data_IF_949289550199
#
_entry.id   IF_949289550199
#
_cell.length_a   1.000
_cell.length_b   1.000
_cell.length_c   1.000
_cell.angle_alpha   90.00
_cell.angle_beta   90.00
_cell.angle_gamma   90.00
#
_symmetry.space_group_name_H-M   'P 1'
#
loop_
_entity.id
_entity.type
_entity.pdbx_description
1 polymer ?
#
# COMPACT_ATOMS: atom_id res chain seq x y z
N UNK A 1 17.83 6.51 13.38
CA UNK A 1 16.29 6.59 14.17
C UNK A 1 15.72 5.83 13.29
N UNK A 2 15.41 4.78 13.12
CA UNK A 2 14.46 4.21 12.12
C UNK A 2 13.02 4.79 12.96
N UNK A 3 12.56 5.40 11.19
CA UNK A 3 10.82 5.84 11.02
C UNK A 3 9.99 4.76 11.55
N UNK A 4 9.16 4.94 12.50
CA UNK A 4 8.18 3.98 12.52
C UNK A 4 7.44 3.72 11.58
N UNK A 5 7.32 2.51 10.94
CA UNK A 5 6.67 2.35 9.65
C UNK A 5 4.91 2.58 9.43
N UNK A 6 4.46 2.22 9.09
CA UNK A 6 2.61 2.33 8.87
C UNK A 6 2.41 1.03 9.07
N UNK A 7 1.20 0.49 9.99
CA UNK A 7 0.66 -0.41 10.16
C UNK A 7 0.66 -1.76 9.44
N UNK A 8 1.12 -2.86 9.91
CA UNK A 8 1.07 -4.14 8.68
C UNK A 8 -0.31 -4.11 7.94
N UNK A 9 -0.35 -4.33 7.00
CA UNK A 9 -1.57 -5.14 5.82
C UNK A 9 -2.57 -6.09 6.75
N UNK A 10 -2.61 -6.60 7.62
CA UNK A 10 -2.93 -7.53 8.21
C UNK A 10 -4.62 -6.82 8.94
N UNK A 11 -4.77 -5.46 9.10
CA UNK A 11 -5.90 -5.18 9.77
C UNK A 11 -7.15 -5.05 8.78
N UNK A 12 -8.24 -5.41 8.77
CA UNK A 12 -9.51 -5.31 7.49
C UNK A 12 -9.69 -4.24 7.02
N UNK A 13 -10.03 -4.72 5.77
CA UNK A 13 -10.25 -3.25 4.73
C UNK A 13 -10.77 -2.12 5.31
N UNK A 14 -12.01 -1.83 6.31
CA UNK A 14 -12.53 -1.01 6.78
C UNK A 14 -12.94 -1.24 8.22
N UNK A 15 -12.44 0.20 8.62
CA UNK A 15 -12.68 0.14 10.54
C UNK A 15 -13.81 1.88 10.46
N UNK A 16 -14.17 1.67 11.44
CA UNK A 16 -14.31 3.34 12.31
C UNK A 16 -14.82 2.99 13.34
N UNK A 17 -14.03 3.98 14.51
CA UNK A 17 -13.71 4.10 15.26
C UNK A 17 -13.56 5.36 16.02
N UNK A 18 -13.25 6.18 16.98
CA UNK A 18 -13.29 7.18 17.64
C UNK A 18 -12.02 6.46 18.69
N UNK A 19 -11.12 7.98 18.17
CA UNK A 19 -9.50 8.29 19.03
C UNK A 19 -9.28 8.99 19.41
N UNK A 20 -9.18 9.04 20.91
CA UNK A 20 -9.06 10.49 21.80
C UNK A 20 -10.39 11.28 21.31
N UNK A 21 -11.76 11.04 21.44
CA UNK A 21 -13.06 11.95 21.09
C UNK A 21 -13.32 12.29 19.69
N UNK A 22 -11.76 11.87 18.63
CA UNK A 22 -12.16 12.10 17.23
C UNK A 22 -12.24 10.90 16.25
N UNK A 23 -13.37 11.11 15.56
CA UNK A 23 -13.86 10.38 14.42
C UNK A 23 -12.76 9.86 14.06
N UNK A 24 -12.76 8.67 13.27
CA UNK A 24 -11.60 8.04 12.69
C UNK A 24 -12.13 7.11 11.40
N UNK A 25 -12.04 6.89 10.11
CA UNK A 25 -12.49 6.38 9.16
C UNK A 25 -11.29 5.94 8.07
N UNK A 26 -11.12 4.76 8.49
CA UNK A 26 -9.88 3.46 7.86
C UNK A 26 -10.25 3.18 6.71
N UNK A 27 -9.27 3.35 5.58
CA UNK A 27 -10.06 2.49 4.15
C UNK A 27 -8.33 1.72 3.22
N UNK A 28 -7.89 0.48 3.53
CA UNK A 28 -6.61 -0.09 2.89
C UNK A 28 -7.28 -0.51 1.84
N UNK A 29 -8.12 -0.91 1.02
CA UNK A 29 -8.48 -0.89 -0.26
C UNK A 29 -9.56 0.03 -1.23
N UNK A 30 -9.60 -0.01 -2.58
CA UNK A 30 -10.49 0.27 -3.24
C UNK A 30 -10.91 -0.80 -4.31
N UNK A 31 -10.67 -1.76 -3.76
CA UNK A 31 -10.81 -3.23 -4.54
C UNK A 31 -12.51 -3.50 -4.44
N UNK A 32 -13.25 -3.84 -5.46
CA UNK A 32 -15.11 -4.25 -5.21
C UNK A 32 -15.55 -5.42 -4.40
N UNK A 33 -14.39 -6.16 -3.75
CA UNK A 33 -15.01 -7.13 -2.61
C UNK A 33 -13.69 -6.67 -1.46
N UNK A 34 -13.78 -7.22 -0.08
CA UNK A 34 -15.66 -7.48 0.32
C UNK A 34 -16.77 -6.15 0.01
N UNK A 35 -17.93 -5.99 -0.72
CA UNK A 35 -18.64 -5.06 -1.07
C UNK A 35 -19.10 -4.20 -0.12
N UNK A 36 -19.31 -5.28 1.29
CA UNK A 36 -19.49 -4.24 2.75
C UNK A 36 -18.54 -3.49 3.24
N UNK A 37 -17.49 -3.40 3.03
CA UNK A 37 -16.30 -2.77 3.49
C UNK A 37 -16.35 -1.68 2.51
N UNK A 38 -16.95 -1.37 0.99
CA UNK A 38 -17.08 -0.76 0.80
C UNK A 38 -18.20 0.06 0.45
N UNK A 39 -19.16 -0.19 0.81
CA UNK A 39 -20.87 0.31 1.29
C UNK A 39 -20.72 0.94 2.91
N UNK A 40 -20.45 0.29 3.60
CA UNK A 40 -19.78 0.74 4.94
C UNK A 40 -18.71 2.52 4.72
N UNK A 41 -17.80 2.51 4.13
CA UNK A 41 -16.76 3.82 3.62
C UNK A 41 -17.55 4.41 3.28
N UNK A 42 -18.74 4.22 2.27
CA UNK A 42 -19.40 4.85 1.20
C UNK A 42 -20.57 5.83 2.17
N UNK A 43 -20.71 5.30 3.30
CA UNK A 43 -21.85 5.42 4.75
C UNK A 43 -21.33 6.76 5.06
N UNK A 44 -19.80 6.31 5.31
CA UNK A 44 -19.28 7.20 6.38
C UNK A 44 -19.15 8.66 5.90
N UNK A 45 -18.96 9.11 4.20
CA UNK A 45 -19.41 9.78 3.17
C UNK A 45 -20.17 11.08 4.55
N UNK A 46 -21.46 10.59 4.05
CA UNK A 46 -23.03 10.95 4.75
C UNK A 46 -22.78 11.49 5.73
N UNK A 47 -22.14 10.26 6.74
CA UNK A 47 -22.55 10.44 8.22
C UNK A 47 -21.76 11.83 8.73
N UNK A 48 -20.23 11.91 8.10
CA UNK A 48 -19.54 13.07 8.59
C UNK A 48 -20.01 14.52 8.01
N UNK A 49 -20.63 14.06 7.07
CA UNK A 49 -20.59 15.35 6.01
C UNK A 49 -21.59 16.55 7.40
N UNK A 50 -20.58 17.90 7.52
CA UNK A 50 -21.35 18.47 8.51
C UNK A 50 -20.52 18.62 9.95
N UNK A 51 -19.68 17.30 10.03
CA UNK A 51 -18.93 17.53 11.37
C UNK A 51 -17.97 18.29 11.24
N UNK A 52 -17.51 18.74 12.84
CA UNK A 52 -16.08 19.75 12.99
C UNK A 52 -14.77 19.20 12.62
N UNK A 53 -14.64 17.81 12.36
CA UNK A 53 -13.61 17.33 12.22
C UNK A 53 -14.02 15.63 11.77
N UNK A 54 -12.89 15.12 10.39
CA UNK A 54 -12.74 13.71 10.56
C UNK A 54 -11.77 13.40 9.86
N UNK A 55 -10.80 12.37 10.57
CA UNK A 55 -9.95 11.97 10.04
C UNK A 55 -10.41 10.70 9.24
N UNK A 56 -9.48 10.49 8.06
CA UNK A 56 -9.27 9.60 7.15
C UNK A 56 -8.73 9.14 6.96
N UNK A 57 -8.09 7.64 7.59
CA UNK A 57 -7.10 7.12 7.52
C UNK A 57 -6.85 6.05 6.24
N UNK A 58 -5.93 6.19 5.31
CA UNK A 58 -5.67 5.94 3.68
C UNK A 58 -4.11 5.46 3.79
N UNK A 59 -3.47 5.05 4.73
CA UNK A 59 -2.16 4.72 5.07
C UNK A 59 -2.51 3.03 4.21
N UNK A 60 -1.43 2.73 3.67
CA UNK A 60 -1.79 1.18 3.11
C UNK A 60 -3.10 0.93 1.92
N UNK A 61 -3.46 1.95 1.49
CA UNK A 61 -4.49 1.77 0.68
C UNK A 61 -3.88 1.97 -1.01
N UNK A 62 -3.85 0.52 -1.71
CA UNK A 62 -3.28 0.06 -2.17
C UNK A 62 -4.12 0.53 -3.98
N UNK A 63 -5.10 1.00 -3.66
CA UNK A 63 -6.11 1.65 -4.98
C UNK A 63 -7.18 0.63 -5.04
N UNK A 64 -7.73 0.28 -6.53
CA UNK A 64 -8.73 -0.38 -6.60
C UNK A 64 -9.73 0.40 -7.68
N UNK A 65 -11.21 0.99 -7.54
CA UNK A 65 -11.91 1.13 -8.80
C UNK A 65 -12.01 2.88 -8.09
N UNK A 66 -11.66 3.44 -9.01
CA UNK A 66 -11.65 4.65 -8.52
C UNK A 66 -13.22 5.26 -8.50
N UNK A 67 -14.31 4.60 -9.11
CA UNK A 67 -15.63 5.05 -8.63
C UNK A 67 -15.56 5.26 -7.25
N UNK A 68 -15.17 4.06 -6.52
CA UNK A 68 -15.26 4.77 -4.73
C UNK A 68 -14.73 5.53 -4.17
N UNK A 69 -13.65 6.13 -4.65
CA UNK A 69 -13.38 7.65 -3.53
C UNK A 69 -13.64 8.53 -4.57
N UNK A 70 -14.26 8.58 -6.09
CA UNK A 70 -15.07 9.45 -6.38
C UNK A 70 -16.64 9.64 -5.68
N UNK A 71 -17.17 8.64 -5.39
CA UNK A 71 -18.16 8.38 -5.09
C UNK A 71 -18.63 9.04 -3.30
N UNK A 72 -17.42 8.80 -2.91
CA UNK A 72 -17.16 8.96 -0.87
C UNK A 72 -17.40 10.43 -1.08
N UNK A 73 -16.23 11.47 -2.13
CA UNK A 73 -16.04 12.63 -2.12
C UNK A 73 -17.79 13.43 -2.57
N UNK A 74 -18.39 12.80 -3.45
CA UNK A 74 -19.56 13.18 -3.79
C UNK A 74 -20.70 13.35 -2.82
N UNK A 75 -20.98 11.74 -1.94
CA UNK A 75 -21.64 11.81 -0.46
C UNK A 75 -21.11 13.37 0.29
N UNK A 76 -19.91 13.25 0.48
CA UNK A 76 -19.05 13.74 1.53
C UNK A 76 -19.61 15.57 1.33
N UNK A 77 -19.41 15.68 -0.09
CA UNK A 77 -19.16 17.13 -0.66
C UNK A 77 -20.85 17.91 -0.77
N UNK A 78 -21.68 16.99 -1.32
CA UNK A 78 -23.01 16.85 -2.63
C UNK A 78 -22.18 17.51 -3.62
N UNK A 79 -21.02 17.53 -4.21
CA UNK A 79 -20.24 17.61 -5.06
C UNK A 79 -19.30 16.54 -5.89
N UNK A 80 -19.51 16.13 -6.91
CA UNK A 80 -18.89 15.39 -8.18
C UNK A 80 -17.19 16.31 -8.13
N UNK A 81 -16.28 15.54 -7.73
CA UNK A 81 -15.23 15.83 -8.22
C UNK A 81 -14.73 15.72 -9.62
N UNK A 82 -14.11 16.79 -9.77
CA UNK A 82 -13.24 16.25 -11.33
C UNK A 82 -12.05 15.54 -11.79
N UNK A 83 -11.88 15.18 -12.21
CA UNK A 83 -10.25 14.66 -12.77
C UNK A 83 -9.33 15.72 -12.80
N UNK A 84 -8.25 15.32 -11.85
CA UNK A 84 -6.79 16.40 -12.04
C UNK A 84 -6.55 15.77 -13.24
N UNK A 85 -6.11 14.91 -14.02
CA UNK A 85 -5.27 14.51 -14.96
C UNK A 85 -6.17 14.43 -16.07
N UNK A 86 -5.48 14.70 -17.41
CA UNK A 86 -6.00 14.25 -18.71
C UNK A 86 -6.01 12.84 -18.69
N UNK A 87 -7.01 12.15 -19.13
CA UNK A 87 -7.05 10.62 -19.34
C UNK A 87 -7.35 9.94 -20.77
N UNK A 88 -6.44 9.28 -21.51
CA UNK A 88 -6.58 8.51 -22.89
C UNK A 88 -5.96 7.40 -22.38
N UNK A 89 -6.76 6.27 -23.04
CA UNK A 89 -6.72 4.76 -23.18
C UNK A 89 -5.97 4.12 -25.00
N UNK A 90 -4.94 3.61 -24.63
CA UNK A 90 -5.10 2.89 -26.29
C UNK A 90 -6.15 1.54 -26.48
N UNK A 91 -6.51 2.34 -27.62
CA UNK A 91 -7.49 0.74 -27.77
C UNK A 91 -7.06 0.29 -28.90
N UNK A 92 -7.01 -0.75 -28.95
CA UNK A 92 -6.67 -2.16 -30.21
C UNK A 92 -7.20 -3.53 -29.42
N UNK A 93 -6.81 -4.16 -30.61
CA UNK A 93 -7.32 -5.67 -29.99
C UNK A 93 -6.51 -6.30 -28.80
N UNK A 94 -4.90 -6.20 -29.10
CA UNK A 94 -4.35 -7.06 -28.15
C UNK A 94 -4.88 -6.10 -26.27
N UNK A 95 -5.00 -4.34 -26.68
CA UNK A 95 -5.01 -3.90 -25.10
C UNK A 95 -6.24 -4.39 -24.52
N UNK A 96 -7.59 -4.44 -25.34
CA UNK A 96 -9.23 -4.83 -24.92
C UNK A 96 -8.88 -6.59 -24.96
N UNK A 97 -8.53 -7.46 -25.40
CA UNK A 97 -8.49 -8.66 -24.59
C UNK A 97 -7.76 -8.59 -23.44
N UNK A 98 -6.66 -7.87 -23.40
CA UNK A 98 -6.12 -8.06 -22.19
C UNK A 98 -6.67 -7.50 -21.19
N UNK A 99 -7.52 -6.41 -21.44
CA UNK A 99 -9.30 -6.11 -20.49
C UNK A 99 -9.86 -7.23 -20.04
N UNK A 100 -10.13 -7.56 -21.15
CA UNK A 100 -11.25 -8.91 -21.13
C UNK A 100 -10.43 -9.98 -19.78
N UNK A 101 -9.06 -10.19 -20.27
CA UNK A 101 -8.97 -11.24 -19.19
C UNK A 101 -8.53 -10.54 -17.93
N UNK A 102 -8.27 -9.38 -17.55
CA UNK A 102 -7.79 -8.75 -16.01
C UNK A 102 -9.36 -8.76 -15.41
N UNK A 103 -10.26 -8.65 -15.99
CA UNK A 103 -11.70 -9.13 -15.30
C UNK A 103 -12.15 -10.40 -15.42
N UNK A 104 -11.70 -11.53 -16.08
CA UNK A 104 -12.20 -12.81 -16.27
C UNK A 104 -11.21 -13.36 -14.76
N UNK A 105 -9.64 -12.71 -14.52
CA UNK A 105 -8.82 -13.03 -13.53
C UNK A 105 -9.21 -12.76 -12.44
N UNK A 106 -9.57 -11.54 -12.15
CA UNK A 106 -10.53 -11.44 -10.87
C UNK A 106 -11.93 -11.62 -10.29
N UNK A 107 -12.83 -12.37 -11.72
CA UNK A 107 -13.64 -13.07 -11.84
C UNK A 107 -13.93 -14.07 -10.72
N UNK A 108 -12.52 -15.18 -11.71
CA UNK A 108 -11.69 -16.23 -10.64
C UNK A 108 -11.31 -16.07 -9.53
N UNK A 109 -10.64 -15.22 -9.63
CA UNK A 109 -10.13 -15.12 -7.85
C UNK A 109 -11.25 -15.19 -7.21
N UNK A 110 -12.42 -14.20 -7.31
CA UNK A 110 -13.29 -13.77 -6.21
C UNK A 110 -14.63 -13.71 -7.17
N UNK A 111 -14.85 -14.88 -7.22
CA UNK A 111 -16.79 -15.34 -7.61
C UNK A 111 -18.08 -14.60 -7.50
N UNK A 112 -17.60 -14.02 -6.45
CA UNK A 112 -18.71 -12.76 -5.62
C UNK A 112 -18.67 -12.11 -6.94
N UNK A 113 -17.89 -11.20 -7.25
CA UNK A 113 -18.02 -10.46 -8.25
C UNK A 113 -18.82 -10.96 -9.95
N UNK A 114 -19.12 -11.95 -10.19
CA UNK A 114 -20.05 -12.25 -10.74
C UNK A 114 -21.40 -11.22 -10.39
N UNK A 115 -22.05 -10.70 -9.69
CA UNK A 115 -22.69 -10.27 -9.40
C UNK A 115 -22.64 -8.79 -9.39
N UNK A 116 -21.58 -8.50 -9.32
CA UNK A 116 -21.03 -7.37 -9.65
C UNK A 116 -20.84 -6.24 -11.34
N UNK A 117 -21.66 -6.93 -11.75
CA UNK A 117 -21.15 -6.88 -13.42
C UNK A 117 -19.54 -7.19 -14.55
N UNK A 118 -19.16 -7.76 -13.60
CA UNK A 118 -17.74 -8.45 -13.72
C UNK A 118 -18.00 -9.33 -15.35
N UNK A 119 -19.01 -10.24 -15.37
CA UNK A 119 -19.29 -11.10 -16.61
C UNK A 119 -19.48 -9.86 -18.02
N UNK A 120 -20.32 -9.42 -17.21
CA UNK A 120 -20.80 -7.87 -18.94
C UNK A 120 -19.37 -7.56 -19.36
N UNK A 121 -18.07 -6.84 -18.35
CA UNK A 121 -17.38 -6.40 -18.73
C UNK A 121 -16.70 -7.10 -19.44
N UNK A 122 -16.23 -8.55 -19.26
CA UNK A 122 -15.52 -9.45 -20.03
C UNK A 122 -15.81 -9.68 -21.59
N UNK A 123 -16.88 -9.85 -21.89
CA UNK A 123 -17.56 -9.90 -22.75
C UNK A 123 -16.94 -8.16 -23.80
N UNK A 124 -17.68 -7.37 -22.66
CA UNK A 124 -17.88 -6.10 -23.14
C UNK A 124 -16.44 -5.83 -23.82
N UNK A 125 -15.18 -6.00 -23.00
CA UNK A 125 -14.00 -6.19 -23.69
C UNK A 125 -13.75 -7.03 -24.38
N UNK A 126 -14.07 -7.64 -24.65
CA UNK A 126 -13.93 -9.13 -25.50
C UNK A 126 -14.71 -8.56 -26.93
N UNK A 127 -15.98 -7.85 -27.10
CA UNK A 127 -16.22 -7.97 -28.39
C UNK A 127 -16.04 -6.41 -28.77
N UNK A 128 -15.16 -5.04 -27.96
CA UNK A 128 -14.15 -4.40 -28.59
C UNK A 128 -12.51 -5.12 -29.20
N UNK A 129 -12.57 -6.40 -28.82
CA UNK A 129 -11.25 -6.32 -29.31
C UNK A 129 -11.57 -7.23 -30.43
N UNK A 130 -12.57 -8.14 -30.67
CA UNK A 130 -13.28 -8.57 -32.23
C UNK A 130 -13.55 -7.64 -33.15
N UNK A 131 -14.13 -6.22 -32.73
CA UNK A 131 -13.98 -5.32 -33.39
C UNK A 131 -13.04 -4.85 -34.15
N UNK A 132 -11.64 -4.93 -33.43
CA UNK A 132 -10.54 -4.57 -33.93
C UNK A 132 -9.74 -5.54 -35.07
N UNK A 133 -10.10 -7.01 -34.74
CA UNK A 133 -9.78 -8.01 -35.45
C UNK A 133 -10.87 -7.72 -36.96
N UNK A 134 -11.45 -7.20 -37.34
CA UNK A 134 -12.46 -6.98 -38.56
C UNK A 134 -12.11 -5.44 -39.38
N UNK A 135 -10.93 -4.97 -38.64
CA UNK A 135 -10.31 -4.06 -39.35
C UNK A 135 -10.44 -2.37 -39.16
N UNK A 136 -10.98 -2.08 -37.65
CA UNK A 136 -10.87 -1.09 -36.93
C UNK A 136 -9.16 -1.37 -36.17
N UNK A 137 -8.65 0.36 -37.04
CA UNK A 137 -7.32 0.76 -36.32
C UNK A 137 -7.36 0.71 -35.00
N UNK A 138 -5.46 0.33 -34.78
CA UNK A 138 -5.54 1.21 -33.08
C UNK A 138 -5.76 2.54 -32.69
N UNK A 139 -6.60 3.05 -32.49
CA UNK A 139 -5.99 4.70 -31.36
C UNK A 139 -6.46 4.48 -29.75
N UNK A 140 -6.05 6.26 -29.91
CA UNK A 140 -6.38 6.35 -28.60
C UNK A 140 -7.40 7.17 -27.80
N UNK A 141 -8.46 6.67 -26.89
CA UNK A 141 -9.69 7.21 -26.66
C UNK A 141 -9.39 8.80 -26.61
N UNK A 142 -10.57 9.44 -27.13
CA UNK A 142 -10.48 10.99 -26.93
C UNK A 142 -10.68 11.80 -25.87
N UNK A 143 -9.87 12.40 -25.65
CA UNK A 143 -9.63 13.35 -23.87
C UNK A 143 -9.73 14.53 -23.92
N UNK A 144 -10.41 14.77 -23.16
CA UNK A 144 -10.77 15.97 -22.74
C UNK A 144 -9.63 16.53 -21.41
N UNK A 145 -10.05 17.50 -21.55
CA UNK A 145 -8.42 18.51 -21.02
C UNK A 145 -9.96 18.86 -19.25
N UNK A 146 -9.63 18.70 -18.36
CA UNK A 146 -10.34 18.67 -16.87
C UNK A 146 -10.22 20.31 -16.42
N UNK A 147 -10.73 20.80 -15.50
CA UNK A 147 -10.69 21.66 -15.22
C UNK A 147 -10.99 22.08 -13.91
N UNK A 148 -10.34 21.14 -13.35
CA UNK A 148 -10.37 20.96 -11.49
C UNK A 148 -10.88 22.03 -10.60
N UNK A 149 -12.10 22.04 -9.78
CA UNK A 149 -12.21 23.44 -9.02
C UNK A 149 -12.78 23.57 -7.37
N UNK A 150 -12.62 23.95 -7.14
CA UNK A 150 -12.92 23.88 -5.73
C UNK A 150 -13.92 23.67 -5.22
N UNK A 151 -14.23 22.82 -4.48
CA UNK A 151 -15.37 22.47 -3.68
C UNK A 151 -15.88 22.69 -2.30
N UNK A 152 -16.77 23.63 -1.92
CA UNK A 152 -16.99 23.87 -0.36
C UNK A 152 -17.03 22.65 0.63
N UNK A 153 -16.36 22.57 1.49
CA UNK A 153 -17.17 21.57 2.76
C UNK A 153 -17.14 22.10 3.67
N UNK A 154 -17.74 22.00 4.42
CA UNK A 154 -17.96 22.01 5.81
C UNK A 154 -17.65 21.77 7.26
N UNK A 155 -16.62 20.70 7.06
CA UNK A 155 -16.13 19.43 7.96
C UNK A 155 -14.44 20.04 7.66
N UNK A 156 -13.58 19.99 8.68
CA UNK A 156 -12.42 20.07 8.74
C UNK A 156 -12.25 18.34 8.72
N UNK A 157 -11.50 18.16 7.23
CA UNK A 157 -10.54 16.62 6.86
C UNK A 157 -9.48 16.70 6.86
N UNK A 158 -9.36 15.47 7.80
CA UNK A 158 -7.46 15.21 7.73
C UNK A 158 -7.25 13.98 7.60
N UNK A 159 -6.18 13.66 6.59
CA UNK A 159 -6.15 12.74 5.64
C UNK A 159 -4.74 12.03 6.30
N UNK A 160 -4.81 10.41 6.54
CA UNK A 160 -3.18 10.32 6.65
C UNK A 160 -3.15 9.51 5.80
N UNK A 161 -1.51 9.63 5.08
CA UNK A 161 -1.49 8.86 4.03
C UNK A 161 0.24 8.57 3.86
N UNK A 162 0.62 7.53 3.60
CA UNK A 162 1.89 6.73 3.59
C UNK A 162 2.33 6.42 2.02
N UNK A 163 3.43 6.24 2.32
CA UNK A 163 4.73 5.10 0.77
C UNK A 163 3.93 4.02 0.31
N UNK A 164 2.50 3.41 1.17
CA UNK A 164 1.68 2.60 0.53
C UNK A 164 0.34 2.48 -0.22
N UNK A 165 0.67 3.89 -0.03
CA UNK A 165 -0.87 4.95 -1.19
C UNK A 165 -0.79 4.96 -2.44
N UNK A 166 -1.44 3.65 -3.52
CA UNK A 166 -1.40 3.45 -4.62
C UNK A 166 -2.38 3.39 -5.43
N UNK A 167 -2.49 4.40 -6.93
CA UNK A 167 -3.49 4.19 -7.55
C UNK A 167 -4.47 5.07 -7.44
N UNK A 168 -5.73 4.19 -7.42
CA UNK A 168 -7.22 4.99 -6.71
C UNK A 168 -6.80 5.91 -5.26
N UNK A 169 -5.98 5.00 -4.77
CA UNK A 169 -5.84 5.60 -3.34
C UNK A 169 -5.38 6.87 -3.66
N UNK A 170 -4.55 7.09 -4.36
CA UNK A 170 -3.85 8.28 -5.05
C UNK A 170 -4.79 9.44 -5.43
N UNK A 171 -5.64 8.70 -6.60
CA UNK A 171 -7.01 9.04 -7.22
C UNK A 171 -7.76 9.77 -6.12
N UNK A 172 -7.60 9.45 -4.73
CA UNK A 172 -8.27 10.00 -3.49
C UNK A 172 -8.20 11.03 -3.10
N UNK A 173 -6.53 11.10 -3.03
CA UNK A 173 -5.82 12.36 -3.15
C UNK A 173 -6.27 13.53 -4.13
N UNK A 174 -5.70 13.05 -5.15
CA UNK A 174 -6.42 14.20 -6.32
C UNK A 174 -7.62 14.68 -6.39
N UNK A 175 -9.00 13.73 -5.92
CA UNK A 175 -9.91 14.04 -5.59
C UNK A 175 -9.81 15.12 -4.51
N UNK A 176 -9.76 14.95 -3.37
CA UNK A 176 -9.92 15.78 -1.73
C UNK A 176 -8.86 17.08 -2.03
N UNK A 177 -7.54 17.10 -3.17
CA UNK A 177 -7.15 18.50 -3.39
C UNK A 177 -7.94 19.21 -3.70
N UNK A 178 -9.39 19.19 -4.44
CA UNK A 178 -9.99 19.77 -4.65
C UNK A 178 -10.98 20.58 -3.68
N UNK A 179 -10.64 19.63 -2.38
CA UNK A 179 -11.95 20.27 -1.36
C UNK A 179 -11.36 21.23 -0.40
N UNK A 180 -12.28 22.07 -0.06
CA UNK A 180 -11.67 23.16 1.13
C UNK A 180 -11.51 22.23 2.01
N UNK A 181 -10.82 22.97 3.13
CA UNK A 181 -10.71 22.28 4.58
C UNK A 181 -10.02 21.26 5.17
N UNK A 182 -9.19 20.78 3.55
CA UNK A 182 -8.07 19.05 4.09
C UNK A 182 -7.22 19.81 4.37
N UNK A 183 -6.95 19.00 5.16
CA UNK A 183 -4.90 18.14 5.36
C UNK A 183 -4.39 16.93 5.34
N UNK A 184 -3.15 17.10 4.47
CA UNK A 184 -2.58 15.56 4.68
C UNK A 184 -1.60 15.16 5.56
N UNK A 185 -1.67 14.44 6.10
CA UNK A 185 -0.42 14.22 7.17
C UNK A 185 -0.17 13.00 6.92
N UNK A 186 1.52 12.52 7.08
CA UNK A 186 1.86 11.32 6.70
C UNK A 186 3.02 11.81 5.97
N UNK A 187 4.13 10.38 5.10
CA UNK A 187 4.75 10.43 4.36
C UNK A 187 4.15 10.27 2.71
N UNK A 188 4.66 10.76 1.81
CA UNK A 188 4.60 10.54 0.34
C UNK A 188 3.44 9.37 0.02
N UNK A 189 3.11 9.54 -0.92
CA UNK A 189 2.28 7.95 -1.33
C UNK A 189 3.53 8.02 -2.51
N UNK A 190 2.42 6.94 -2.92
CA UNK A 190 3.53 5.50 -3.53
C UNK A 190 4.35 6.13 -5.00
N UNK A 191 3.11 6.90 -5.96
CA UNK A 191 3.58 7.63 -7.30
C UNK A 191 3.00 6.41 -8.41
N UNK A 192 1.91 5.62 -8.18
CA UNK A 192 1.51 4.92 -9.66
C UNK A 192 0.05 5.21 -10.28
N UNK A 193 0.32 6.79 -10.59
CA UNK A 193 -0.44 7.81 -11.26
C UNK A 193 -0.12 7.83 -12.55
N UNK A 194 0.50 7.94 -13.27
CA UNK A 194 0.86 8.05 -14.91
C UNK A 194 0.14 6.99 -15.78
N UNK A 195 0.43 5.63 -15.16
CA UNK A 195 -0.03 4.60 -16.17
C UNK A 195 -1.10 4.07 -15.49
N UNK A 196 -1.91 3.46 -16.07
CA UNK A 196 -3.32 2.44 -15.83
C UNK A 196 -3.62 1.51 -16.51
N UNK A 197 -5.31 1.53 -15.91
CA UNK A 197 -5.71 -0.10 -16.76
C UNK A 197 -5.66 -1.36 -17.21
N UNK A 198 -4.29 -1.63 -16.22
CA UNK A 198 -3.97 -2.83 -16.96
C UNK A 198 -4.80 -4.03 -17.04
N UNK A 199 -3.99 -4.62 -18.16
CA UNK A 199 -4.51 -5.47 -19.24
C UNK A 199 -3.55 -6.56 -18.55
N UNK A 200 -4.10 -7.94 -19.01
CA UNK A 200 -3.25 -8.89 -18.73
C UNK A 200 -3.10 -10.00 -19.81
N UNK A 201 -1.86 -10.75 -19.59
CA UNK A 201 -1.68 -11.26 -21.01
C UNK A 201 -0.59 -12.55 -20.41
N UNK A 202 -0.93 -13.85 -21.69
CA UNK A 202 -0.31 -15.18 -21.25
C UNK A 202 0.88 -15.14 -22.06
N UNK A 203 2.49 -15.00 -22.24
CA UNK A 203 3.43 -15.17 -23.95
C UNK A 203 3.41 -16.47 -24.02
N UNK A 204 2.80 -16.58 -25.67
CA UNK A 204 2.52 -17.92 -25.95
C UNK A 204 3.37 -19.25 -26.46
N UNK A 205 4.61 -18.93 -25.92
CA UNK A 205 5.81 -19.64 -26.17
C UNK A 205 6.32 -19.93 -24.49
N UNK A 206 6.50 -18.83 -23.65
CA UNK A 206 7.22 -19.01 -22.58
C UNK A 206 6.03 -19.31 -21.09
N UNK A 207 4.90 -18.86 -21.37
CA UNK A 207 3.92 -19.35 -20.86
C UNK A 207 4.29 -17.47 -19.89
N UNK A 208 4.85 -17.03 -19.50
CA UNK A 208 4.85 -15.59 -18.54
C UNK A 208 3.97 -14.77 -18.62
N UNK A 209 3.01 -14.66 -17.36
CA UNK A 209 2.02 -13.76 -17.24
C UNK A 209 2.75 -12.11 -17.28
N UNK A 210 2.18 -11.66 -18.06
CA UNK A 210 2.77 -9.97 -17.93
C UNK A 210 1.26 -9.24 -18.06
N UNK A 211 1.56 -8.01 -17.18
CA UNK A 211 0.89 -6.94 -16.97
C UNK A 211 1.25 -5.64 -17.73
N UNK A 212 0.37 -5.14 -18.63
CA UNK A 212 0.73 -3.97 -19.32
C UNK A 212 -0.03 -2.95 -18.90
N UNK A 213 -0.12 -1.87 -18.87
CA UNK A 213 -1.04 -0.58 -18.66
C UNK A 213 -1.43 -0.25 -19.98
N UNK A 214 -3.12 0.16 -19.96
CA UNK A 214 -3.12 0.63 -21.63
C UNK A 214 -3.90 1.81 -21.34
N UNK A 215 -4.22 2.93 -20.16
CA UNK A 215 -3.77 4.05 -20.36
C UNK A 215 -2.74 5.12 -19.97
N UNK A 216 -2.79 6.14 -20.70
CA UNK A 216 -1.96 7.32 -20.30
C UNK A 216 -2.54 8.32 -19.18
N UNK A 217 -2.18 8.88 -18.06
CA UNK A 217 -2.70 10.13 -17.17
C UNK A 217 -1.77 11.10 -16.93
N UNK A 218 -2.17 12.59 -17.60
CA UNK A 218 -1.03 13.54 -17.86
C UNK A 218 -1.59 14.18 -16.47
N UNK A 219 -0.83 14.96 -15.53
CA UNK A 219 -1.44 16.35 -14.36
C UNK A 219 -1.96 17.42 -15.45
N UNK A 220 -2.90 18.18 -15.32
CA UNK A 220 -2.73 19.56 -16.02
C UNK A 220 -1.91 20.82 -15.49
N UNK A 221 -1.49 20.51 -14.07
CA UNK A 221 -0.01 21.28 -13.69
C UNK A 221 1.42 20.93 -14.31
N UNK A 222 1.21 19.59 -15.21
CA UNK A 222 2.26 18.92 -15.34
C UNK A 222 3.60 18.53 -14.82
N UNK A 223 3.04 18.41 -13.34
CA UNK A 223 3.57 17.95 -12.55
C UNK A 223 4.20 16.51 -12.34
N UNK A 224 5.05 15.83 -12.38
CA UNK A 224 5.87 14.77 -12.39
C UNK A 224 5.92 13.90 -11.31
N UNK A 225 4.56 12.97 -10.71
CA UNK A 225 4.09 12.51 -9.29
C UNK A 225 4.28 11.43 -9.76
N UNK A 226 4.84 10.20 -10.51
CA UNK A 226 5.19 8.69 -10.85
C UNK A 226 6.64 8.91 -9.62
N UNK A 227 6.61 7.29 -9.32
CA UNK A 227 7.51 6.83 -8.46
C UNK A 227 7.69 8.18 -7.30
N UNK A 228 7.10 9.12 -7.03
CA UNK A 228 7.41 10.62 -6.14
C UNK A 228 6.28 10.36 -5.11
N UNK A 229 4.92 9.88 -5.91
CA UNK A 229 4.06 10.29 -5.11
C UNK A 229 3.04 11.63 -4.99
N UNK A 230 2.19 11.73 -4.14
CA UNK A 230 1.78 13.18 -3.70
C UNK A 230 2.32 13.49 -2.62
N UNK A 231 2.91 14.68 -2.38
CA UNK A 231 3.52 15.40 -0.80
C UNK A 231 2.63 15.78 0.34
N UNK A 232 2.53 15.25 1.81
CA UNK A 232 1.53 15.14 2.64
C UNK A 232 1.53 17.07 2.39
N UNK A 233 0.70 17.79 3.49
CA UNK A 233 0.66 19.08 4.03
C UNK A 233 1.88 19.05 4.88
N UNK A 234 1.27 17.93 5.99
CA UNK A 234 2.06 17.89 7.44
C UNK A 234 2.93 16.90 7.05
N UNK A 235 4.39 16.58 6.98
CA UNK A 235 5.24 15.87 6.87
C UNK A 235 5.50 15.09 8.28
N UNK A 236 4.87 13.84 8.73
CA UNK A 236 4.94 12.95 9.80
C UNK A 236 5.30 11.59 9.64
N UNK A 237 6.13 10.95 10.47
CA UNK A 237 6.27 9.40 10.30
C UNK A 237 5.45 8.45 10.29
N UNK A 238 4.89 7.25 9.07
CA UNK A 238 3.62 7.11 8.77
C UNK A 238 2.88 6.75 10.30
N UNK A 239 3.91 6.09 10.84
CA UNK A 239 3.05 5.26 12.24
C UNK A 239 2.91 6.13 13.30
N UNK A 240 3.15 7.35 13.07
CA UNK A 240 2.99 8.19 14.55
C UNK A 240 1.98 9.21 13.81
N UNK A 241 1.29 9.53 12.67
CA UNK A 241 0.69 10.39 12.12
C UNK A 241 -0.89 10.34 12.61
N UNK A 242 -1.34 9.26 12.83
CA UNK A 242 -2.53 8.85 13.53
C UNK A 242 -2.40 9.97 15.12
N UNK A 243 -1.29 9.50 15.40
CA UNK A 243 -1.47 9.84 16.93
C UNK A 243 -1.34 11.84 17.17
N UNK A 244 -0.45 12.02 16.11
CA UNK A 244 0.18 13.70 15.47
C UNK A 244 -1.08 13.94 15.28
N UNK A 245 -2.04 13.73 14.47
CA UNK A 245 -3.39 14.34 14.09
C UNK A 245 -4.56 14.50 15.35
N UNK A 246 -4.97 13.46 16.07
CA UNK A 246 -5.62 13.53 17.00
C UNK A 246 -5.22 14.30 17.99
N UNK A 247 -3.94 14.55 18.39
CA UNK A 247 -2.76 15.54 19.47
C UNK A 247 -3.34 16.83 18.80
N UNK A 248 -3.17 16.81 17.75
CA UNK A 248 -3.11 18.34 16.75
C UNK A 248 -4.46 18.99 17.09
N UNK A 249 -5.58 18.52 17.05
CA UNK A 249 -6.55 18.38 16.61
C UNK A 249 -7.32 19.11 18.09
N UNK A 250 -7.06 18.34 19.17
CA UNK A 250 -7.02 18.27 20.54
C UNK A 250 -6.27 19.38 21.26
N UNK A 251 -5.16 20.12 20.63
CA UNK A 251 -4.75 21.07 21.07
C UNK A 251 -4.84 22.55 20.43
N UNK A 252 -6.06 22.36 19.71
CA UNK A 252 -6.58 23.42 18.48
C UNK A 252 -5.32 23.64 17.89
N UNK A 253 -4.06 22.76 17.14
CA UNK A 253 -2.97 22.87 16.64
C UNK A 253 -3.47 22.97 15.19
N UNK A 254 -4.69 22.04 14.39
CA UNK A 254 -4.85 21.92 13.41
C UNK A 254 -6.57 22.45 13.65
N UNK A 255 -7.10 23.66 13.36
CA UNK A 255 -8.42 23.98 13.44
C UNK A 255 -9.32 23.19 12.63
N UNK A 256 -10.70 23.42 13.80
CA UNK A 256 -11.99 21.98 13.06
C UNK A 256 -12.61 23.58 12.56
N UNK A 257 -13.33 22.69 11.75
CA UNK A 257 -14.48 23.99 11.12
C UNK A 257 -15.35 24.56 11.78
N UNK A 258 -15.68 23.39 12.96
CA UNK A 258 -16.64 24.01 13.87
C UNK A 258 -15.85 23.73 15.19
N UNK A 259 -16.42 24.88 16.47
CA UNK A 259 -15.93 24.49 17.94
C UNK A 259 -15.98 23.15 18.08
N UNK A 260 -15.34 22.29 18.23
CA UNK A 260 -14.86 20.93 18.63
C UNK A 260 -14.38 20.64 19.94
N UNK A 261 -13.98 21.52 20.91
CA UNK A 261 -13.27 21.73 22.08
C UNK A 261 -13.89 21.34 23.49
N UNK A 262 -15.32 21.18 23.19
CA UNK A 262 -15.85 21.23 24.23
C UNK A 262 -15.97 19.46 24.80
N UNK A 263 -16.15 19.07 23.40
CA UNK A 263 -16.90 17.32 23.53
C UNK A 263 -15.41 16.55 23.75
N UNK A 264 -14.58 16.98 23.93
CA UNK A 264 -13.18 16.24 23.78
C UNK A 264 -11.95 16.50 24.87
N UNK A 265 -11.78 17.27 25.49
CA UNK A 265 -11.54 18.04 27.12
C UNK A 265 -11.65 16.36 27.82
N UNK A 266 -12.08 15.90 27.92
CA UNK A 266 -12.81 15.23 28.93
C UNK A 266 -12.37 13.32 28.60
N UNK A 267 -12.07 13.21 27.36
CA UNK A 267 -11.82 11.87 26.72
C UNK A 267 -10.03 12.15 27.21
N UNK A 268 -10.08 10.45 27.91
CA UNK A 268 -8.90 9.98 27.71
C UNK A 268 -8.12 9.53 26.03
N UNK A 269 -7.12 10.26 25.86
CA UNK A 269 -6.09 9.86 24.53
C UNK A 269 -4.93 9.26 25.06
N UNK A 270 -5.27 7.72 25.06
CA UNK A 270 -3.76 6.98 25.28
C UNK A 270 -3.42 6.92 23.65
N UNK A 271 -2.39 7.16 23.09
CA UNK A 271 -1.41 7.04 21.57
C UNK A 271 -1.71 5.60 21.50
N UNK A 272 -1.73 5.24 20.06
CA UNK A 272 -1.66 4.08 19.36
C UNK A 272 -0.32 3.42 19.61
N UNK A 273 0.06 2.43 20.37
CA UNK A 273 0.91 1.95 20.81
C UNK A 273 1.50 0.81 19.81
N UNK A 274 2.86 0.47 18.92
CA UNK A 274 3.25 0.07 18.09
C UNK A 274 2.52 -1.53 18.23
N UNK A 275 1.79 -2.32 17.35
CA UNK A 275 1.91 -4.04 17.85
C UNK A 275 3.47 -4.45 18.53
N UNK A 276 2.80 -5.09 19.46
CA UNK A 276 3.82 -6.40 20.42
C UNK A 276 4.54 -6.99 19.12
N UNK A 277 4.28 -7.62 18.14
CA UNK A 277 5.13 -7.85 17.20
C UNK A 277 6.10 -6.73 16.54
N UNK A 278 5.91 -5.77 16.43
CA UNK A 278 6.87 -4.43 15.60
C UNK A 278 7.91 -4.48 16.53
N UNK A 279 6.94 -4.16 18.10
CA UNK A 279 8.52 -3.93 18.66
C UNK A 279 9.58 -5.22 19.00
N UNK A 280 8.80 -6.48 18.83
CA UNK A 280 9.65 -8.20 18.65
C UNK A 280 10.57 -7.62 17.58
N UNK A 281 10.31 -7.29 15.95
CA UNK A 281 10.97 -7.43 15.16
C UNK A 281 12.15 -6.29 15.02
N UNK A 282 11.63 -4.84 15.93
CA UNK A 282 12.54 -4.42 16.10
C UNK A 282 13.75 -4.42 16.70
N UNK A 283 13.63 -5.78 17.62
CA UNK A 283 14.45 -6.09 18.74
C UNK A 283 15.18 -7.56 18.08
N UNK A 284 14.81 -7.83 17.01
CA UNK A 284 14.98 -9.35 16.47
C UNK A 284 16.54 -9.64 16.30
N UNK A 285 16.57 -8.52 15.51
CA UNK A 285 18.15 -8.62 14.43
C UNK A 285 19.66 -8.37 15.91
N UNK A 286 18.84 -7.60 16.70
CA UNK A 286 19.83 -7.44 17.78
C UNK A 286 19.64 -8.87 19.04
N UNK A 287 18.92 -9.32 19.31
CA UNK A 287 18.96 -10.44 20.01
C UNK A 287 19.14 -11.69 19.28
N UNK A 288 19.06 -11.70 17.77
CA UNK A 288 19.60 -12.70 16.77
C UNK A 288 20.78 -12.54 17.36
N UNK A 289 21.45 -11.36 16.61
CA UNK A 289 23.04 -11.42 16.78
C UNK A 289 23.53 -11.48 18.60
N UNK A 290 23.06 -11.41 19.28
CA UNK A 290 23.71 -11.40 20.95
C UNK A 290 23.33 -12.88 21.11
N UNK A 291 22.15 -13.76 20.55
CA UNK A 291 22.27 -14.85 20.98
C UNK A 291 23.06 -15.81 20.23
N UNK A 292 23.03 -15.56 18.68
CA UNK A 292 24.50 -16.01 17.64
C UNK A 292 25.79 -15.78 18.25
N UNK A 293 26.30 -14.67 18.48
CA UNK A 293 27.71 -14.31 18.90
C UNK A 293 28.04 -14.73 20.34
N UNK A 294 26.83 -14.98 21.18
CA UNK A 294 27.46 -15.63 22.58
C UNK A 294 27.18 -17.42 22.40
N UNK A 295 26.83 -18.01 21.66
CA UNK A 295 26.67 -19.37 21.52
C UNK A 295 27.45 -19.55 20.68
N UNK A 296 28.48 -18.52 19.84
CA UNK A 296 29.15 -19.24 18.89
C UNK A 296 30.73 -18.71 19.55
N UNK A 297 31.13 -17.87 20.59
CA UNK A 297 31.80 -17.29 21.26
C UNK A 297 32.26 -18.55 22.77
N UNK A 298 31.11 -19.21 23.35
CA UNK A 298 30.62 -20.29 23.81
C UNK A 298 31.43 -21.65 23.43
N UNK A 299 30.80 -21.78 22.12
CA UNK A 299 31.29 -23.25 21.16
C UNK A 299 32.42 -23.05 21.00
N UNK A 300 33.17 -21.61 20.22
CA UNK A 300 34.40 -21.65 20.08
C UNK A 300 35.30 -21.96 20.99
N UNK A 301 34.91 -21.62 22.48
CA UNK A 301 35.82 -21.68 23.87
C UNK A 301 35.87 -23.30 23.96
N UNK A 302 34.82 -24.13 24.26
CA UNK A 302 34.76 -25.59 23.99
C UNK A 302 34.92 -26.63 22.94
N UNK A 303 34.72 -26.06 22.12
CA UNK A 303 34.77 -27.39 21.08
C UNK A 303 35.75 -26.77 20.22
N UNK A 304 36.46 -28.12 19.91
CA UNK A 304 38.15 -28.46 18.73
C UNK A 304 37.51 -28.18 17.37
N UNK A 305 38.28 -28.06 16.24
CA UNK A 305 38.41 -27.96 15.02
C UNK A 305 37.41 -29.21 13.93
N UNK A 306 37.69 -29.97 14.52
CA UNK A 306 36.66 -30.57 13.88
C UNK A 306 35.06 -30.69 14.34
N UNK A 307 34.72 -30.11 15.35
CA UNK A 307 33.31 -30.22 15.69
C UNK A 307 33.04 -28.46 14.57
N UNK A 308 33.81 -27.49 14.55
CA UNK A 308 33.29 -27.07 13.31
C UNK A 308 33.68 -26.90 12.16
N UNK A 309 34.42 -28.11 11.16
CA UNK A 309 34.44 -28.07 9.62
C UNK A 309 33.34 -29.41 10.23
N UNK A 310 32.63 -30.47 10.67
CA UNK A 310 31.33 -30.86 10.77
C UNK A 310 30.06 -30.11 10.65
N UNK A 311 29.71 -29.48 11.80
CA UNK A 311 29.10 -28.28 11.62
C UNK A 311 29.14 -27.68 10.50
N UNK A 312 30.10 -26.90 9.50
CA UNK A 312 30.29 -26.23 8.90
C UNK A 312 29.92 -27.03 7.69
N UNK A 313 30.38 -28.39 7.30
CA UNK A 313 29.57 -28.98 6.22
C UNK A 313 28.19 -29.12 6.75
N UNK A 314 27.66 -29.41 7.73
CA UNK A 314 26.33 -29.73 7.45
C UNK A 314 25.44 -28.55 7.23
N UNK A 315 26.01 -27.44 8.01
CA UNK A 315 25.10 -25.84 7.49
C UNK A 315 25.37 -25.51 6.15
N UNK A 316 26.28 -26.28 5.56
CA UNK A 316 26.70 -25.90 3.84
C UNK A 316 25.58 -26.96 3.15
N UNK A 317 25.45 -28.13 3.13
CA UNK A 317 24.46 -29.21 3.06
C UNK A 317 23.26 -28.51 3.27
N UNK A 318 22.66 -28.05 4.38
CA UNK A 318 21.14 -27.45 4.61
C UNK A 318 20.91 -26.25 3.85
N UNK A 319 22.09 -25.70 3.76
CA UNK A 319 22.20 -24.71 2.67
C UNK A 319 21.93 -24.63 1.44
N UNK A 320 22.42 -25.76 0.72
CA UNK A 320 22.08 -26.09 -0.87
C UNK A 320 20.50 -26.58 -0.50
N UNK A 321 20.21 -27.35 0.28
CA UNK A 321 18.71 -28.13 0.28
C UNK A 321 17.85 -26.96 0.63
N UNK A 322 18.01 -26.04 1.26
CA UNK A 322 16.85 -24.76 1.23
C UNK A 322 16.94 -23.96 0.26
N UNK A 323 18.24 -23.27 -0.70
CA UNK A 323 18.52 -22.65 -1.90
C UNK A 323 17.10 -22.94 -2.80
N UNK A 324 16.93 -24.17 -2.87
CA UNK A 324 15.68 -24.15 -3.85
C UNK A 324 14.56 -24.37 -3.39
N UNK A 325 13.94 -23.92 -1.97
CA UNK A 325 13.07 -23.90 -1.72
C UNK A 325 12.88 -22.79 -0.78
N UNK A 326 13.60 -22.31 0.01
CA UNK A 326 13.31 -20.92 0.79
C UNK A 326 15.27 -20.11 0.54
N UNK A 327 15.01 -19.47 -0.66
CA UNK A 327 16.03 -18.78 -0.71
C UNK A 327 16.56 -18.51 0.44
N UNK A 328 16.16 -17.14 0.85
CA UNK A 328 16.55 -16.49 2.65
C UNK A 328 17.68 -17.14 3.51
N UNK A 329 16.23 -18.84 3.90
CA UNK A 329 17.41 -19.34 4.91
C UNK A 329 18.55 -20.41 4.00
N UNK A 330 18.14 -20.71 2.89
CA UNK A 330 19.60 -21.13 2.13
C UNK A 330 20.38 -20.56 2.24
N UNK A 331 20.51 -18.82 1.80
CA UNK A 331 21.32 -18.00 1.91
C UNK A 331 22.14 -17.96 3.35
N UNK A 332 21.23 -18.10 4.29
CA UNK A 332 21.95 -17.81 6.26
C UNK A 332 22.49 -19.27 6.48
N UNK A 333 22.65 -20.13 5.89
CA UNK A 333 22.91 -21.36 6.25
C UNK A 333 24.17 -21.54 5.15
N UNK A 334 24.39 -21.03 4.41
CA UNK A 334 26.02 -20.82 3.77
C UNK A 334 26.78 -20.25 4.24
N UNK A 335 26.26 -18.99 4.82
CA UNK A 335 26.90 -17.95 5.33
C UNK A 335 27.53 -18.38 6.86
N UNK A 336 26.70 -19.51 7.76
CA UNK A 336 26.60 -19.98 8.51
C UNK A 336 27.91 -20.81 8.49
N UNK A 337 28.27 -21.89 7.40
CA UNK A 337 29.02 -22.96 6.85
C UNK A 337 30.24 -22.46 6.81
N UNK A 338 29.90 -21.31 5.93
CA UNK A 338 31.57 -20.40 5.62
C UNK A 338 32.60 -20.09 6.75
N UNK A 339 31.34 -19.24 8.38
CA UNK A 339 32.11 -19.13 9.15
C UNK A 339 32.49 -20.16 9.84
N UNK A 340 31.87 -21.61 10.11
CA UNK A 340 32.60 -22.28 10.81
C UNK A 340 34.04 -22.97 9.85
N UNK A 341 33.37 -22.64 9.03
CA UNK A 341 35.05 -23.32 8.04
C UNK A 341 36.13 -22.04 8.40
N UNK A 342 36.12 -21.06 8.46
CA UNK A 342 36.33 -19.99 8.55
C UNK A 342 37.48 -20.53 10.08
N UNK A 343 36.15 -20.23 11.53
CA UNK A 343 36.81 -20.72 12.55
C UNK A 343 38.05 -21.97 12.70
N UNK A 344 37.67 -22.83 11.97
CA UNK A 344 38.25 -24.35 11.67
C UNK A 344 39.68 -24.04 11.59
N UNK A 345 39.78 -23.45 10.63
CA UNK A 345 40.70 -23.24 9.85
C UNK A 345 41.92 -22.37 10.79
N UNK A 346 41.09 -21.42 11.59
CA UNK A 346 42.02 -20.59 12.42
C UNK A 346 42.82 -21.43 13.43
N UNK A 347 41.63 -22.27 13.98
CA UNK A 347 42.18 -23.13 15.10
C UNK A 347 43.37 -24.21 14.55
N UNK A 348 42.64 -24.32 13.59
CA UNK A 348 44.06 -25.49 12.99
C UNK A 348 45.49 -25.02 12.21
N UNK A 349 45.46 -23.42 12.05
CA UNK A 349 46.95 -22.81 11.65
C UNK A 349 47.22 -22.45 13.18
N UNK A 350 46.20 -21.85 14.42
CA UNK A 350 46.90 -21.53 15.49
C UNK A 350 47.64 -22.99 16.13
N UNK A 351 46.99 -23.88 16.11
CA UNK A 351 47.77 -25.48 16.76
C UNK A 351 49.01 -25.84 15.62
N UNK A 352 49.18 -25.05 14.92
CA UNK A 352 50.35 -25.72 14.04
C UNK A 352 52.14 -24.58 14.25
N UNK A 353 51.60 -23.45 14.92
CA UNK A 353 52.17 -22.13 15.16
C UNK A 353 52.56 -22.21 16.79
N UNK A 354 52.36 -23.60 17.34
CA UNK A 354 52.99 -23.46 19.07
C UNK A 354 53.92 -24.86 18.45
#
# INVERSE_FOLDING_TARGET
>A
MKLRSSEPLHYGVYEEKEVGGVPVVRIRSFGDHPKENIDAFLASASQYKGAPCLIVDIRGNTGGNEAWPKQWVTRFTGRQPDRVQVFTELISETTMIGRSNSYALALHNVPELSQQGYPAKVEEFRGYAEAHDEGVAAFWWPYTVPEPRTIPSTTTLIVLVDGYVYSSGEGFISYLHQVENVVFIGENSGGAVTYGQMSHHRLPNSQILVALPTSLNVFVDLEYREEKGFFPDLWVPAGDALNYAVAAVRRGTIPTSQPYREEISEAAFTPEDPSLMDRVLTWLPIATAVLYGGVFVYLNRRRGRIFFILAGVVMAAMGYFFLSREPPLGYVCILLGAENTLISLYKWRKARGT
#
